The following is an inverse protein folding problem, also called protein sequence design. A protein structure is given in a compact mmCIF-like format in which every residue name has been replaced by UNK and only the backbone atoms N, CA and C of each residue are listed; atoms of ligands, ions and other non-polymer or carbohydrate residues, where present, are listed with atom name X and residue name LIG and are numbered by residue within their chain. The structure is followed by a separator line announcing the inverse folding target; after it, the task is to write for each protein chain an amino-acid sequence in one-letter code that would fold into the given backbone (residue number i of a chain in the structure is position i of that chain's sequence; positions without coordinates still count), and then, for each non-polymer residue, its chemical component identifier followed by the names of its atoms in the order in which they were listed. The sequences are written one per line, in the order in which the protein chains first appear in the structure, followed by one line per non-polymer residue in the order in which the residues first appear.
data_IF_430924029944
#
_entry.id   IF_430924029944
#
_cell.length_a   1.000
_cell.length_b   1.000
_cell.length_c   1.000
_cell.angle_alpha   90.00
_cell.angle_beta   90.00
_cell.angle_gamma   90.00
#
_symmetry.space_group_name_H-M   'P 1'
#
loop_
_entity.id
_entity.type
_entity.pdbx_description
1 polymer ?
#
# COMPACT_ATOMS: atom_id res chain seq x y z
N UNK A 1 -32.93 1.00 -23.16
CA UNK A 1 -32.72 2.07 -22.42
C UNK A 1 -32.41 3.26 -23.72
N UNK A 2 -33.57 4.22 -23.80
CA UNK A 2 -33.67 4.96 -25.14
C UNK A 2 -32.41 6.35 -24.30
N UNK A 3 -31.40 6.65 -25.71
CA UNK A 3 -30.64 7.34 -25.72
C UNK A 3 -31.24 8.87 -25.20
N UNK A 4 -32.37 9.15 -25.64
CA UNK A 4 -32.79 10.30 -25.25
C UNK A 4 -33.41 10.79 -23.79
N UNK A 5 -33.65 9.10 -23.00
CA UNK A 5 -33.95 9.39 -21.74
C UNK A 5 -32.61 9.26 -21.10
N UNK A 6 -31.19 8.98 -21.15
CA UNK A 6 -29.91 9.29 -20.64
C UNK A 6 -29.63 10.82 -20.91
N UNK A 7 -30.00 11.06 -21.99
CA UNK A 7 -29.54 12.70 -22.52
C UNK A 7 -30.29 13.10 -21.37
N UNK A 8 -31.29 13.74 -21.57
CA UNK A 8 -32.19 14.03 -20.12
C UNK A 8 -32.08 13.76 -19.04
N UNK A 9 -31.85 13.11 -18.47
CA UNK A 9 -31.20 12.46 -17.31
C UNK A 9 -30.29 12.88 -17.01
N UNK A 10 -29.35 13.12 -18.06
CA UNK A 10 -27.50 14.14 -17.54
C UNK A 10 -27.77 15.30 -17.66
N UNK A 11 -29.11 16.18 -18.38
CA UNK A 11 -29.48 17.51 -18.33
C UNK A 11 -29.89 17.73 -17.06
N UNK A 12 -30.44 17.39 -16.72
CA UNK A 12 -31.08 17.46 -15.09
C UNK A 12 -30.04 17.13 -13.87
N UNK A 13 -29.30 16.26 -14.43
CA UNK A 13 -28.85 15.50 -13.27
C UNK A 13 -27.65 16.54 -12.53
N UNK A 14 -27.54 16.94 -11.57
CA UNK A 14 -26.45 17.67 -11.08
C UNK A 14 -25.12 16.86 -11.20
N UNK A 15 -23.92 18.00 -11.00
CA UNK A 15 -22.67 17.59 -10.75
C UNK A 15 -22.27 15.86 -10.67
N UNK A 16 -21.67 14.75 -11.38
CA UNK A 16 -21.17 13.32 -11.05
C UNK A 16 -20.09 13.66 -10.41
N UNK A 17 -19.37 14.90 -10.54
CA UNK A 17 -17.90 14.76 -10.00
C UNK A 17 -17.95 14.89 -8.41
N UNK A 18 -17.07 14.12 -7.53
CA UNK A 18 -17.02 14.72 -6.57
C UNK A 18 -16.61 15.98 -5.84
N UNK A 19 -17.22 16.44 -4.80
CA UNK A 19 -17.35 17.54 -4.26
C UNK A 19 -15.92 18.23 -3.13
N UNK A 20 -14.53 17.77 -3.98
CA UNK A 20 -13.33 18.24 -3.35
C UNK A 20 -13.00 19.31 -3.21
N UNK A 21 -12.54 20.07 -2.40
CA UNK A 21 -12.15 18.95 -0.92
C UNK A 21 -13.24 19.31 0.18
N UNK A 22 -14.53 19.28 -0.29
CA UNK A 22 -16.02 19.59 1.07
C UNK A 22 -15.97 17.88 1.61
N UNK A 23 -15.54 16.88 0.46
CA UNK A 23 -15.77 15.22 1.16
C UNK A 23 -14.79 14.73 0.71
N UNK A 24 -13.57 14.25 0.78
CA UNK A 24 -12.82 13.10 0.43
C UNK A 24 -13.15 11.63 0.93
N UNK A 25 -14.47 11.45 -0.27
CA UNK A 25 -14.83 9.82 0.64
C UNK A 25 -13.58 9.23 -0.12
N UNK A 26 -12.30 8.33 0.81
CA UNK A 26 -11.39 7.62 0.62
C UNK A 26 -12.47 5.98 0.66
N UNK A 27 -11.96 4.96 -0.10
CA UNK A 27 -12.39 3.84 -0.60
C UNK A 27 -11.76 3.00 1.24
N UNK A 28 -12.37 2.20 1.90
CA UNK A 28 -11.52 1.41 2.47
C UNK A 28 -10.64 0.27 1.67
N UNK A 29 -10.44 0.06 0.53
CA UNK A 29 -9.93 -0.26 -0.44
C UNK A 29 -8.45 0.66 -0.82
N UNK A 30 -8.39 1.88 -0.37
CA UNK A 30 -7.65 2.59 -0.74
C UNK A 30 -6.11 2.19 -0.42
N UNK A 31 -5.16 2.26 -1.27
CA UNK A 31 -3.78 2.44 -1.08
C UNK A 31 -2.97 3.55 -0.89
N UNK A 32 -2.98 3.94 0.08
CA UNK A 32 -1.67 5.63 0.25
C UNK A 32 -1.01 5.00 0.44
N UNK A 33 0.37 5.54 1.13
CA UNK A 33 1.50 6.04 1.79
C UNK A 33 1.84 4.96 2.44
N UNK A 34 2.93 4.71 1.72
CA UNK A 34 3.66 3.44 2.97
C UNK A 34 4.61 3.89 4.11
N UNK A 35 4.18 3.72 5.23
CA UNK A 35 4.69 4.14 6.24
C UNK A 35 5.44 2.97 6.98
N UNK A 36 6.91 3.39 7.28
CA UNK A 36 7.72 2.51 8.09
C UNK A 36 7.84 3.03 9.17
N UNK A 37 7.63 1.54 10.12
CA UNK A 37 8.42 1.78 11.42
C UNK A 37 9.51 1.10 11.80
N UNK A 38 10.49 2.15 12.27
CA UNK A 38 11.87 1.57 12.31
C UNK A 38 12.16 0.04 13.75
N UNK A 39 10.77 0.62 14.94
CA UNK A 39 11.20 -0.48 15.43
C UNK A 39 11.18 -1.61 15.43
N UNK A 40 10.22 -1.99 14.61
CA UNK A 40 9.89 -3.37 13.66
C UNK A 40 11.03 -4.02 12.60
N UNK A 41 11.67 -3.45 12.22
CA UNK A 41 12.30 -3.47 10.73
C UNK A 41 13.29 -4.44 11.68
N UNK A 42 13.63 -5.52 10.83
CA UNK A 42 15.09 -6.18 11.13
C UNK A 42 16.43 -6.40 10.02
N UNK A 43 15.70 -5.18 9.11
CA UNK A 43 16.82 -5.26 8.01
C UNK A 43 17.09 -6.10 6.67
N UNK A 44 16.04 -7.03 6.79
CA UNK A 44 16.05 -7.79 5.99
C UNK A 44 16.46 -7.79 3.80
N UNK A 45 15.96 -6.62 3.76
CA UNK A 45 15.67 -6.27 2.81
C UNK A 45 14.83 -6.45 1.33
N UNK A 46 13.93 -7.38 2.27
CA UNK A 46 12.63 -8.09 1.00
C UNK A 46 11.66 -6.69 0.66
N UNK A 47 11.45 -6.00 1.10
CA UNK A 47 11.12 -4.78 0.55
C UNK A 47 11.55 -3.99 -0.82
N UNK A 48 12.79 -3.54 -1.06
CA UNK A 48 14.01 -3.59 -1.72
C UNK A 48 13.80 -4.37 -2.95
N UNK A 49 13.97 -5.95 -2.67
CA UNK A 49 13.59 -6.81 -3.50
C UNK A 49 12.42 -7.15 -4.16
N UNK A 50 10.90 -6.67 -3.20
CA UNK A 50 9.31 -6.83 -3.76
C UNK A 50 8.93 -5.65 -4.56
N UNK A 51 9.47 -4.38 -4.84
CA UNK A 51 9.52 -3.29 -5.06
C UNK A 51 10.23 -3.33 -6.46
N UNK A 52 8.71 -3.25 -7.76
CA UNK A 52 8.64 -2.88 -9.14
C UNK A 52 8.94 -1.71 -9.49
N UNK A 53 8.82 -0.72 -8.69
CA UNK A 53 9.05 0.59 -9.03
C UNK A 53 10.19 1.26 -8.56
N UNK A 54 11.06 0.44 -8.00
CA UNK A 54 12.61 0.88 -6.84
C UNK A 54 12.37 2.20 -6.15
N UNK A 55 11.32 2.32 -5.74
CA UNK A 55 10.75 3.33 -4.46
C UNK A 55 11.31 2.89 -3.28
N UNK A 56 12.03 2.00 -3.28
CA UNK A 56 12.38 1.27 -1.69
C UNK A 56 14.26 1.35 -1.97
N UNK A 57 15.14 2.42 -1.75
CA UNK A 57 16.45 1.98 -1.36
C UNK A 57 16.70 1.23 -0.09
N UNK A 58 17.54 0.67 0.13
CA UNK A 58 18.29 -0.40 0.97
C UNK A 58 19.58 -0.12 1.21
N UNK A 59 20.68 0.13 1.65
CA UNK A 59 21.87 -0.01 1.64
C UNK A 59 22.53 -0.22 3.23
N UNK A 60 23.14 -1.43 2.77
CA UNK A 60 23.83 -2.54 3.91
C UNK A 60 24.89 -2.02 4.49
N UNK A 61 25.02 -1.47 5.52
CA UNK A 61 26.67 -1.47 6.02
C UNK A 61 27.26 -2.39 7.31
N UNK A 62 28.52 -2.32 7.69
CA UNK A 62 28.72 -2.92 9.11
C UNK A 62 28.07 -3.05 10.34
N UNK A 63 26.68 -3.32 10.39
CA UNK A 63 26.05 -3.56 11.43
C UNK A 63 25.29 -2.62 11.46
N UNK A 64 24.70 -1.66 10.83
CA UNK A 64 23.88 -0.64 10.09
C UNK A 64 23.12 -0.54 8.91
N UNK A 65 22.01 -0.36 8.81
CA UNK A 65 21.40 -0.24 7.04
C UNK A 65 20.51 0.75 7.08
N UNK A 66 20.45 1.56 6.08
CA UNK A 66 20.06 2.68 5.81
C UNK A 66 18.61 2.06 4.50
N UNK A 67 17.85 2.36 5.11
CA UNK A 67 15.92 2.48 4.44
C UNK A 67 15.78 4.00 4.25
N UNK A 68 15.38 3.86 2.83
CA UNK A 68 15.09 5.38 2.16
C UNK A 68 13.90 5.05 1.38
N UNK A 69 13.09 5.84 1.16
CA UNK A 69 11.69 5.74 0.59
C UNK A 69 11.66 6.88 0.06
N UNK A 70 11.37 6.81 -2.18
CA UNK A 70 10.63 8.25 -2.53
C UNK A 70 9.18 7.91 -3.16
N UNK A 71 8.23 8.29 -2.01
CA UNK A 71 6.74 8.33 -2.62
C UNK A 71 6.67 8.92 -4.12
N UNK A 72 7.62 9.73 -4.89
CA UNK A 72 7.58 10.04 -6.18
C UNK A 72 7.81 8.56 -7.28
N UNK A 73 8.44 8.05 -6.95
CA UNK A 73 8.68 6.76 -7.35
C UNK A 73 7.70 5.48 -7.53
N UNK A 74 6.73 5.91 -6.18
CA UNK A 74 5.89 4.51 -5.31
C UNK A 74 4.89 4.62 -6.37
N UNK A 75 4.24 3.23 -6.95
CA UNK A 75 3.20 3.33 -7.72
C UNK A 75 2.21 2.58 -6.67
N UNK A 76 2.30 2.62 -5.42
CA UNK A 76 1.51 2.37 -4.28
C UNK A 76 0.84 0.91 -4.50
N UNK A 77 1.22 -0.23 -4.90
CA UNK A 77 0.79 -1.39 -4.82
C UNK A 77 0.66 -2.77 -3.88
N UNK A 78 1.55 -2.04 -2.42
CA UNK A 78 1.52 -2.84 -1.48
C UNK A 78 2.34 -3.72 -1.29
N UNK A 79 3.11 -4.18 -2.80
CA UNK A 79 3.97 -5.47 -2.67
C UNK A 79 4.67 -5.42 -1.37
N UNK A 80 5.50 -4.52 -1.23
CA UNK A 80 6.44 -4.23 0.22
C UNK A 80 6.01 -4.66 1.68
N UNK A 81 4.44 -4.30 1.97
CA UNK A 81 3.81 -4.53 2.95
C UNK A 81 3.76 -5.60 3.13
N UNK A 82 3.09 -6.64 2.36
CA UNK A 82 2.50 -7.77 2.12
C UNK A 82 3.38 -8.79 2.47
N UNK A 83 4.46 -8.10 2.14
CA UNK A 83 6.25 -9.31 1.86
C UNK A 83 6.49 -8.67 3.47
N UNK A 84 6.37 -8.10 3.86
CA UNK A 84 6.95 -7.68 5.13
C UNK A 84 6.99 -8.61 6.42
N UNK A 85 8.09 -9.33 6.74
CA UNK A 85 7.14 -10.24 7.40
C UNK A 85 7.05 -9.63 9.18
N UNK A 86 7.99 -8.31 9.49
CA UNK A 86 7.66 -8.47 10.84
C UNK A 86 6.73 -6.82 10.88
N UNK A 87 5.72 -6.84 9.92
CA UNK A 87 4.79 -6.13 9.59
C UNK A 87 5.04 -4.19 9.88
N UNK A 88 6.55 -4.15 9.67
CA UNK A 88 7.40 -2.96 9.59
C UNK A 88 6.99 -1.57 8.68
N UNK A 89 6.10 -2.56 7.85
CA UNK A 89 5.84 -1.64 6.75
C UNK A 89 4.12 -1.55 6.65
N UNK A 90 3.56 -0.20 6.78
CA UNK A 90 2.04 -0.54 6.89
C UNK A 90 1.82 0.14 5.62
N UNK A 91 0.13 -0.03 5.56
CA UNK A 91 -0.27 1.10 3.59
C UNK A 91 -1.45 1.89 4.34
N UNK A 92 -1.37 3.47 4.39
CA UNK A 92 -2.30 4.46 4.96
C UNK A 92 -3.28 4.17 4.12
N UNK A 93 -4.47 4.34 4.60
CA UNK A 93 -6.11 4.50 3.67
C UNK A 93 -5.95 5.91 3.34
N UNK A 94 -5.46 7.16 4.25
CA UNK A 94 -5.77 8.51 3.82
C UNK A 94 -5.26 9.05 2.90
N UNK A 95 -5.66 10.44 2.23
CA UNK A 95 -4.83 10.59 1.26
C UNK A 95 -3.32 10.94 1.49
N UNK A 96 -2.44 10.96 0.92
CA UNK A 96 -0.98 11.90 1.17
C UNK A 96 -1.63 13.33 1.30
N UNK A 97 -0.66 14.06 2.58
CA UNK A 97 -0.11 15.31 2.01
C UNK A 97 0.28 16.19 0.98
N UNK A 98 0.15 17.69 0.62
CA UNK A 98 0.28 17.55 -0.31
C UNK A 98 1.74 18.07 -0.33
N UNK A 99 2.82 17.75 -0.99
CA UNK A 99 4.02 18.39 -0.38
C UNK A 99 4.58 19.43 -1.14
N UNK A 100 5.49 20.67 -1.05
CA UNK A 100 6.03 21.49 -2.21
C UNK A 100 7.30 21.02 -2.82
N UNK A 101 8.09 20.48 -2.05
CA UNK A 101 9.59 20.23 -2.34
C UNK A 101 9.71 18.75 -2.26
N UNK A 102 10.10 18.29 -3.24
CA UNK A 102 10.86 16.89 -3.41
C UNK A 102 11.52 16.43 -1.90
N UNK A 103 12.44 17.14 -1.14
CA UNK A 103 13.23 17.20 -0.13
C UNK A 103 12.27 16.41 0.79
N UNK A 104 10.68 17.11 0.85
CA UNK A 104 10.20 16.95 2.05
C UNK A 104 9.50 15.34 1.70
N UNK A 105 9.41 14.77 0.40
CA UNK A 105 8.31 13.68 0.16
C UNK A 105 9.51 12.32 0.31
N UNK A 106 11.00 12.51 0.51
CA UNK A 106 11.56 11.46 0.54
C UNK A 106 11.85 11.33 2.38
N UNK A 107 11.64 9.85 2.71
CA UNK A 107 12.13 9.45 3.60
C UNK A 107 13.28 8.68 3.97
N UNK A 108 14.01 8.72 4.88
CA UNK A 108 15.17 8.25 4.79
C UNK A 108 15.69 7.99 6.29
N UNK A 109 15.85 6.77 6.79
CA UNK A 109 15.94 6.08 8.19
C UNK A 109 17.43 5.00 8.24
N UNK A 110 17.97 5.53 8.79
CA UNK A 110 19.25 5.00 9.36
C UNK A 110 19.35 3.73 10.49
N UNK A 111 19.13 3.09 10.68
CA UNK A 111 19.01 2.28 11.95
C UNK A 111 20.23 0.87 12.18
N UNK A 112 20.41 0.70 13.27
CA UNK A 112 21.06 -0.61 13.64
C UNK A 112 20.25 -2.05 13.45
N UNK A 113 20.76 -2.86 13.14
CA UNK A 113 20.74 -4.55 12.44
C UNK A 113 20.09 -4.91 14.28
N UNK A 114 18.77 -4.64 14.54
CA UNK A 114 18.27 -5.58 15.86
C UNK A 114 17.90 -6.79 15.23
N UNK A 115 18.44 -7.83 16.20
CA UNK A 115 17.34 -9.11 16.28
C UNK A 115 15.73 -8.79 16.21
N UNK A 116 15.09 -9.57 14.89
CA UNK A 116 13.58 -9.50 15.23
C UNK A 116 12.64 -9.62 16.47
N UNK A 117 11.83 -8.73 16.59
CA UNK A 117 10.97 -8.89 17.49
C UNK A 117 10.14 -10.01 17.28
N UNK A 118 9.58 -10.65 18.15
CA UNK A 118 8.78 -11.72 17.66
C UNK A 118 7.25 -10.96 16.68
N UNK A 119 7.11 -12.10 15.83
CA UNK A 119 6.04 -11.76 14.92
C UNK A 119 4.64 -11.24 15.78
N UNK A 120 4.34 -9.89 15.45
CA UNK A 120 2.80 -9.33 16.01
C UNK A 120 1.62 -10.65 15.51
N UNK A 121 0.81 -11.13 16.07
CA UNK A 121 -0.13 -11.88 15.35
C UNK A 121 -1.06 -10.69 14.57
N UNK A 122 -1.05 -11.60 13.58
CA UNK A 122 -1.26 -10.79 12.27
C UNK A 122 -2.70 -10.09 12.14
N UNK A 123 -3.36 -9.15 12.04
CA UNK A 123 -4.92 -8.53 13.09
C UNK A 123 -5.34 -9.16 11.59
N UNK A 124 -6.41 -10.02 12.42
CA UNK A 124 -7.55 -10.88 11.74
C UNK A 124 -8.08 -10.56 10.56
N UNK A 125 -7.47 -11.19 9.16
CA UNK A 125 -8.19 -10.72 7.76
C UNK A 125 -10.06 -10.98 8.03
N UNK A 126 -9.99 -10.12 7.23
CA UNK A 126 -11.83 -9.99 6.90
C UNK A 126 -12.04 -10.82 6.57
N UNK A 127 -13.21 -11.92 7.24
CA UNK A 127 -14.27 -13.03 7.04
C UNK A 127 -14.27 -12.96 5.59
N UNK A 128 -14.65 -11.99 4.93
CA UNK A 128 -15.60 -11.75 3.81
C UNK A 128 -14.85 -12.23 2.20
N UNK A 129 -13.33 -12.99 2.99
CA UNK A 129 -12.55 -13.31 1.19
C UNK A 129 -12.53 -14.65 1.38
N UNK A 130 -13.16 -15.55 2.31
CA UNK A 130 -12.39 -16.87 2.39
C UNK A 130 -13.76 -17.32 1.72
N UNK A 131 -14.82 -17.15 1.08
CA UNK A 131 -15.63 -18.35 0.94
C UNK A 131 -16.10 -18.00 -0.83
N UNK A 132 -15.78 -17.50 -1.70
CA UNK A 132 -15.58 -17.18 -2.74
C UNK A 132 -14.24 -17.63 -4.14
N UNK A 133 -13.71 -18.77 -3.49
CA UNK A 133 -13.16 -20.15 -4.68
C UNK A 133 -12.90 -21.32 -4.73
N UNK A 134 -14.07 -21.45 -5.57
CA UNK A 134 -14.50 -22.83 -5.79
C UNK A 134 -13.29 -23.76 -5.92
N UNK A 135 -12.19 -24.49 -5.41
CA UNK A 135 -11.65 -25.41 -5.99
C UNK A 135 -11.75 -26.22 -6.98
N UNK A 136 -11.51 -26.04 -7.59
CA UNK A 136 -11.53 -27.23 -9.27
C UNK A 136 -11.45 -28.67 -8.96
N UNK A 137 -12.37 -29.45 -8.51
CA UNK A 137 -12.04 -31.07 -7.87
C UNK A 137 -11.14 -31.59 -9.11
N UNK A 138 -9.60 -32.01 -8.75
CA UNK A 138 -8.93 -32.50 -9.92
C UNK A 138 -9.57 -33.86 -10.39
N UNK A 139 -9.89 -34.17 -11.36
CA UNK A 139 -10.34 -34.94 -12.49
C UNK A 139 -9.32 -36.24 -11.72
N UNK A 140 -10.12 -37.47 -11.84
CA UNK A 140 -9.29 -38.51 -12.17
C UNK A 140 -8.65 -38.91 -13.38
N UNK A 141 -7.87 -39.24 -13.62
CA UNK A 141 -6.70 -39.49 -15.07
C UNK A 141 -7.04 -40.87 -14.82
N UNK A 142 -7.91 -41.74 -16.06
CA UNK A 142 -8.26 -43.01 -16.35
C UNK A 142 -7.32 -43.24 -17.82
#
# INVERSE_FOLDING_TARGET
MNILTMLWKNLWGGSRTMLFPKRPEVSEKYRGLVRFDPALCTGCAICKMRCTARAIEFKSGKGEFTWSYDPGHCTFCGRCVEGCKTHALTQESECPPVYTTIGELNESHTLTRQKPPAPKPAAPVPAVLAEQIPIPATGETK
#
